data_IF_978596052811
#
_entry.id   IF_978596052811
#
_cell.length_a   1.000
_cell.length_b   1.000
_cell.length_c   1.000
_cell.angle_alpha   90.00
_cell.angle_beta   90.00
_cell.angle_gamma   90.00
#
_symmetry.space_group_name_H-M   'P 1'
#
loop_
_entity.id
_entity.type
_entity.pdbx_description
1 polymer ?
#
# COMPACT_ATOMS: atom_id res chain seq x y z
N UNK A 1 4.16 -17.88 18.32
CA UNK A 1 4.45 -17.53 17.55
C UNK A 1 3.51 -18.08 15.85
N UNK A 2 2.74 -19.38 15.99
CA UNK A 2 1.97 -19.75 14.95
C UNK A 2 1.23 -19.14 14.53
N UNK A 3 0.25 -18.61 16.02
CA UNK A 3 -0.94 -17.62 15.48
C UNK A 3 -0.20 -16.49 14.64
N UNK A 4 0.50 -15.79 14.94
CA UNK A 4 1.11 -14.54 14.15
C UNK A 4 1.53 -15.13 13.14
N UNK A 5 1.90 -15.83 12.47
CA UNK A 5 2.27 -16.70 11.63
C UNK A 5 0.69 -16.60 10.35
N UNK A 6 0.04 -17.52 10.98
CA UNK A 6 -1.33 -17.65 10.75
C UNK A 6 -1.53 -15.83 10.23
N UNK A 7 -1.84 -14.90 11.50
CA UNK A 7 -2.28 -13.80 11.07
C UNK A 7 -2.15 -13.02 9.70
N UNK A 8 -0.19 -13.35 10.00
CA UNK A 8 0.35 -12.88 8.53
C UNK A 8 -0.14 -13.45 7.21
N UNK A 9 -0.62 -14.42 7.46
CA UNK A 9 -0.42 -15.66 5.92
C UNK A 9 -1.85 -14.91 5.99
N UNK A 10 -3.17 -15.04 6.56
CA UNK A 10 -4.15 -14.21 6.57
C UNK A 10 -4.05 -13.30 5.64
N UNK A 11 -3.42 -11.88 6.40
CA UNK A 11 -2.96 -10.43 5.65
C UNK A 11 -3.08 -10.69 4.35
N UNK A 12 -1.61 -10.84 4.31
CA UNK A 12 -0.99 -11.62 2.87
C UNK A 12 -1.95 -12.27 1.35
N UNK A 13 -3.13 -13.48 2.39
CA UNK A 13 -3.69 -13.97 1.19
C UNK A 13 -4.98 -12.91 0.84
N UNK A 14 -5.51 -12.29 1.96
CA UNK A 14 -6.53 -10.94 1.83
C UNK A 14 -5.94 -9.56 0.75
N UNK A 15 -4.41 -9.51 0.93
CA UNK A 15 -3.73 -8.57 -0.20
C UNK A 15 -3.81 -9.36 -1.02
N UNK A 16 -3.80 -10.68 -1.62
CA UNK A 16 -3.76 -10.77 -2.73
C UNK A 16 -4.65 -10.80 -3.64
N UNK A 17 -6.06 -11.37 -2.66
CA UNK A 17 -7.37 -11.36 -3.17
C UNK A 17 -8.18 -10.02 -3.40
N UNK A 18 -7.56 -9.45 -2.43
CA UNK A 18 -8.10 -7.49 -2.80
C UNK A 18 -7.86 -7.43 -3.88
N UNK A 19 -6.36 -7.45 -4.39
CA UNK A 19 -5.67 -6.54 -5.65
C UNK A 19 -6.38 -7.72 -6.64
N UNK A 20 -6.82 -8.54 -6.23
CA UNK A 20 -7.48 -9.79 -7.55
C UNK A 20 -8.65 -9.13 -7.98
N UNK A 21 -9.67 -8.65 -6.92
CA UNK A 21 -10.67 -8.05 -7.06
C UNK A 21 -10.89 -6.80 -7.35
N UNK A 22 -9.59 -5.80 -7.35
CA UNK A 22 -9.54 -4.83 -7.76
C UNK A 22 -9.27 -4.55 -9.27
N UNK A 23 -8.54 -5.66 -9.61
CA UNK A 23 -8.08 -5.87 -11.06
C UNK A 23 -9.65 -6.28 -11.97
N UNK A 24 -10.34 -7.30 -11.41
CA UNK A 24 -11.63 -7.41 -11.68
C UNK A 24 -12.28 -6.53 -11.67
N UNK A 25 -13.02 -5.23 -11.58
CA UNK A 25 -13.64 -4.42 -10.86
C UNK A 25 -13.33 -3.27 -12.05
N UNK A 26 -12.55 -3.60 -12.95
CA UNK A 26 -12.14 -2.44 -14.20
C UNK A 26 -11.98 -1.16 -13.39
N UNK A 27 -12.02 -0.55 -12.17
CA UNK A 27 -11.38 0.49 -11.36
C UNK A 27 -13.05 0.71 -11.52
N UNK A 28 -14.16 0.31 -11.45
CA UNK A 28 -15.61 0.94 -11.19
C UNK A 28 -15.63 0.24 -9.54
N UNK A 29 -14.87 0.92 -8.45
CA UNK A 29 -14.74 0.75 -7.36
C UNK A 29 -15.17 2.09 -6.84
N UNK A 30 -16.62 2.25 -6.07
CA UNK A 30 -17.02 2.88 -5.31
C UNK A 30 -16.22 3.39 -4.30
N UNK A 31 -15.74 4.92 -4.25
CA UNK A 31 -15.75 5.82 -2.68
C UNK A 31 -15.28 4.77 -1.28
N UNK A 32 -16.51 4.65 -1.22
CA UNK A 32 -17.01 4.29 -0.01
C UNK A 32 -16.21 2.85 0.50
N UNK A 33 -16.15 2.19 -0.39
CA UNK A 33 -15.13 1.00 0.07
C UNK A 33 -14.07 1.37 0.48
N UNK A 34 -13.40 1.92 0.05
CA UNK A 34 -12.21 2.83 0.61
C UNK A 34 -12.72 3.51 2.00
N UNK A 35 -13.45 4.38 2.10
CA UNK A 35 -14.03 4.62 2.99
C UNK A 35 -14.30 4.11 4.45
N UNK A 36 -14.68 3.07 4.04
CA UNK A 36 -15.16 1.98 5.27
C UNK A 36 -14.25 1.50 6.17
N UNK A 37 -13.11 1.25 5.57
CA UNK A 37 -11.41 0.79 6.35
C UNK A 37 -11.11 1.71 7.10
N UNK A 38 -11.01 2.80 6.04
CA UNK A 38 -10.52 3.98 6.84
C UNK A 38 -11.47 4.50 8.19
N UNK A 39 -12.66 4.82 7.94
CA UNK A 39 -13.83 5.26 9.15
C UNK A 39 -14.03 4.12 10.00
N UNK A 40 -13.33 2.81 10.16
CA UNK A 40 -13.58 1.55 10.97
C UNK A 40 -12.02 1.82 11.97
N UNK A 41 -11.00 2.70 11.04
CA UNK A 41 -9.87 2.95 12.18
C UNK A 41 -10.06 4.12 13.43
N UNK A 42 -11.03 4.76 12.60
CA UNK A 42 -11.28 6.28 13.52
C UNK A 42 -11.32 6.32 14.95
N UNK A 43 -11.38 5.22 15.56
CA UNK A 43 -12.20 6.06 17.30
C UNK A 43 -10.53 6.20 17.57
N UNK A 44 -9.91 7.10 17.83
CA UNK A 44 -8.52 7.67 18.80
C UNK A 44 -7.51 7.08 18.02
N UNK A 45 -6.49 8.14 17.45
CA UNK A 45 -5.69 8.26 17.29
C UNK A 45 -4.82 9.47 16.49
N UNK A 46 -4.93 10.72 17.29
CA UNK A 46 -4.44 11.97 17.26
C UNK A 46 -4.48 12.42 15.79
N UNK A 47 -3.52 13.31 15.33
CA UNK A 47 -3.63 14.10 14.01
C UNK A 47 -3.09 13.32 13.27
N UNK A 48 -2.14 11.39 13.53
CA UNK A 48 -1.73 10.68 12.47
C UNK A 48 -2.72 10.01 11.80
N UNK A 49 -3.79 9.51 12.69
CA UNK A 49 -5.31 8.95 12.05
C UNK A 49 -6.25 10.00 11.27
N UNK A 50 -5.90 10.98 11.62
CA UNK A 50 -6.69 12.51 10.62
C UNK A 50 -6.33 12.04 9.17
N UNK A 51 -4.38 12.63 9.73
CA UNK A 51 -3.81 11.98 8.14
C UNK A 51 -4.26 11.02 7.19
N UNK A 52 -4.34 9.96 7.96
CA UNK A 52 -3.62 8.24 7.32
C UNK A 52 -5.57 8.37 6.17
N UNK A 53 -6.66 8.52 7.50
CA UNK A 53 -7.91 8.93 6.71
C UNK A 53 -8.48 9.67 5.57
N UNK A 54 -7.50 11.20 5.30
CA UNK A 54 -7.90 11.70 4.14
C UNK A 54 -6.63 11.20 3.12
N UNK A 55 -5.24 11.10 3.50
CA UNK A 55 -4.29 10.25 2.50
C UNK A 55 -5.31 9.00 1.73
N UNK A 56 -6.22 7.87 2.87
CA UNK A 56 -6.76 7.17 2.00
C UNK A 56 -7.91 7.40 1.49
N UNK A 57 -8.58 8.41 1.75
CA UNK A 57 -9.96 8.74 1.04
C UNK A 57 -9.42 9.55 -0.37
N UNK A 58 -8.73 10.40 -0.31
CA UNK A 58 -7.86 11.29 -1.31
C UNK A 58 -7.51 10.20 -2.22
N UNK A 59 -6.75 8.81 -2.11
CA UNK A 59 -6.37 7.79 -3.13
C UNK A 59 -7.38 7.58 -3.50
N UNK A 60 -8.19 6.59 -2.88
CA UNK A 60 -9.51 6.45 -3.23
C UNK A 60 -10.80 7.08 -4.37
N UNK A 61 -10.33 8.40 -4.09
CA UNK A 61 -11.12 9.20 -5.14
C UNK A 61 -10.18 9.28 -6.58
N UNK A 62 -9.17 9.03 -6.31
CA UNK A 62 -8.13 8.58 -7.67
C UNK A 62 -8.32 7.52 -8.52
N UNK A 63 -8.81 6.42 -7.93
CA UNK A 63 -8.75 5.24 -8.37
C UNK A 63 -9.42 4.94 -9.58
N UNK A 64 -10.88 5.96 -9.99
CA UNK A 64 -11.76 5.75 -11.14
C UNK A 64 -10.99 6.19 -12.55
N UNK A 65 -9.35 7.20 -12.15
CA UNK A 65 -9.25 8.65 -13.23
C UNK A 65 -7.66 7.43 -13.30
N UNK A 66 -7.64 5.88 -12.67
CA UNK A 66 -6.18 5.81 -13.26
C UNK A 66 -6.48 4.85 -13.20
N UNK A 67 -5.58 3.56 -14.06
CA UNK A 67 -5.46 1.92 -14.27
C UNK A 67 -5.27 1.21 -12.68
N UNK A 68 -6.00 0.32 -12.96
CA UNK A 68 -5.82 -0.39 -11.34
C UNK A 68 -4.23 -1.04 -10.74
N UNK A 69 -4.01 -1.13 -12.05
CA UNK A 69 -2.28 -2.00 -11.73
C UNK A 69 -1.27 -0.69 -12.08
N UNK A 70 -1.65 0.45 -12.31
CA UNK A 70 -0.59 1.66 -11.56
C UNK A 70 -0.75 1.98 -10.49
N UNK A 71 -2.22 2.31 -10.15
CA UNK A 71 -2.55 2.95 -8.48
C UNK A 71 -1.87 1.85 -7.39
N UNK A 72 -1.69 0.38 -7.71
CA UNK A 72 -1.43 -0.72 -7.18
C UNK A 72 0.14 -0.80 -6.78
N UNK A 73 0.69 -0.55 -7.46
CA UNK A 73 2.51 -0.19 -7.74
C UNK A 73 2.59 0.79 -7.53
N UNK A 74 1.81 1.66 -7.07
CA UNK A 74 2.07 3.16 -6.54
C UNK A 74 3.06 2.50 -4.96
N UNK A 75 1.82 1.63 -4.31
CA UNK A 75 2.45 0.95 -3.17
C UNK A 75 3.63 0.40 -2.76
N UNK A 76 4.32 0.14 -3.68
CA UNK A 76 6.20 0.06 -3.61
C UNK A 76 6.91 1.21 -3.24
N UNK A 77 6.18 1.95 -2.98
CA UNK A 77 6.90 3.17 -2.49
C UNK A 77 7.28 3.09 -0.87
N UNK A 78 6.34 1.85 -0.17
CA UNK A 78 6.32 2.00 1.29
C UNK A 78 7.55 1.40 1.79
N UNK A 79 8.00 0.13 0.69
CA UNK A 79 9.19 -0.70 1.47
C UNK A 79 10.42 0.44 1.03
N UNK A 80 10.58 0.82 0.13
CA UNK A 80 11.31 1.89 -0.43
C UNK A 80 11.74 2.86 1.03
N UNK A 81 10.63 3.44 1.23
CA UNK A 81 10.67 4.83 2.17
C UNK A 81 10.94 4.40 3.75
N UNK A 82 10.76 3.03 4.22
CA UNK A 82 10.93 2.35 5.04
C UNK A 82 12.71 1.86 4.95
N UNK A 83 13.25 1.80 3.88
CA UNK A 83 14.38 1.40 3.82
C UNK A 83 15.15 2.71 3.46
N UNK A 84 15.05 4.07 3.27
CA UNK A 84 15.48 4.97 2.97
C UNK A 84 15.31 5.77 4.02
N UNK A 85 14.38 5.95 4.97
CA UNK A 85 13.80 6.68 6.44
C UNK A 85 14.68 5.83 7.52
N UNK A 86 15.17 4.86 7.35
CA UNK A 86 15.71 3.88 8.71
C UNK A 86 16.65 4.24 9.73
N UNK A 87 16.39 4.48 10.70
CA UNK A 87 17.78 4.67 11.30
C UNK A 87 19.23 4.49 10.84
N UNK A 88 19.48 3.52 9.65
CA UNK A 88 20.93 2.97 9.65
C UNK A 88 21.38 4.02 8.53
N UNK A 89 19.91 5.11 7.79
CA UNK A 89 20.13 5.64 6.28
C UNK A 89 20.62 7.10 6.53
N UNK A 90 21.75 7.14 5.57
CA UNK A 90 21.86 8.83 5.22
C UNK A 90 21.51 9.44 4.81
N UNK A 91 22.27 10.78 4.58
CA UNK A 91 21.39 11.40 3.50
C UNK A 91 21.39 11.05 1.89
N UNK A 92 22.81 10.68 1.91
CA UNK A 92 23.33 10.38 0.53
C UNK A 92 22.38 8.88 0.12
N UNK A 93 21.64 7.98 0.46
CA UNK A 93 20.83 7.08 0.65
C UNK A 93 19.42 7.56 0.19
N UNK A 94 18.94 8.81 1.47
CA UNK A 94 18.02 9.22 0.83
C UNK A 94 17.49 9.99 -0.67
N UNK A 95 18.37 10.92 -0.80
CA UNK A 95 18.82 11.47 -2.05
C UNK A 95 19.09 10.73 -3.51
N UNK A 96 19.83 9.36 -3.50
CA UNK A 96 20.06 8.48 -4.41
C UNK A 96 18.52 7.59 -4.89
N UNK A 97 17.88 7.58 -3.49
CA UNK A 97 16.41 6.66 -3.37
C UNK A 97 15.37 7.98 -4.15
N UNK A 98 15.51 8.74 -3.80
CA UNK A 98 14.44 10.41 -4.36
C UNK A 98 14.53 10.58 -5.70
N UNK A 99 15.79 10.33 -6.28
CA UNK A 99 16.68 10.68 -7.62
C UNK A 99 15.77 9.46 -8.80
N UNK A 100 15.88 8.32 -8.23
CA UNK A 100 15.67 6.92 -8.52
C UNK A 100 14.18 6.92 -9.11
N UNK A 101 12.98 7.30 -7.77
CA UNK A 101 12.01 6.78 -7.65
C UNK A 101 11.62 8.27 -8.79
N UNK A 102 11.71 9.31 -8.57
CA UNK A 102 11.92 10.65 -9.39
C UNK A 102 11.84 10.50 -10.97
N UNK A 103 12.98 10.01 -11.33
CA UNK A 103 13.19 9.57 -12.49
C UNK A 103 12.09 8.67 -13.42
N UNK A 104 11.96 7.66 -12.29
CA UNK A 104 11.32 6.46 -12.46
C UNK A 104 9.26 6.81 -13.29
N UNK A 105 8.91 7.84 -12.00
CA UNK A 105 7.85 8.38 -11.67
C UNK A 105 7.67 9.25 -13.12
N UNK A 106 8.63 10.22 -13.43
CA UNK A 106 8.62 11.02 -14.35
C UNK A 106 8.52 10.17 -15.61
N UNK A 107 9.17 8.94 -15.74
CA UNK A 107 9.19 8.03 -16.70
C UNK A 107 7.76 8.01 -17.31
N UNK A 108 6.89 7.54 -16.24
CA UNK A 108 5.51 7.12 -16.13
C UNK A 108 4.66 8.47 -16.35
N UNK A 109 4.85 9.36 -16.28
CA UNK A 109 4.20 10.78 -16.50
C UNK A 109 4.44 11.00 -17.94
N UNK A 110 5.25 11.25 -18.28
CA UNK A 110 5.90 10.89 -19.77
C UNK A 110 5.15 10.14 -20.63
N UNK A 111 4.96 9.35 -20.36
CA UNK A 111 4.17 7.69 -20.97
C UNK A 111 2.81 8.11 -21.28
N UNK A 112 2.26 8.27 -19.69
CA UNK A 112 0.81 8.77 -19.88
C UNK A 112 0.17 10.13 -20.59
N UNK A 113 1.36 11.42 -20.75
CA UNK A 113 1.25 12.08 -21.38
C UNK A 113 1.09 11.95 -22.86
N UNK A 114 1.88 11.52 -23.53
CA UNK A 114 1.92 10.75 -24.84
C UNK A 114 0.75 9.90 -25.27
N UNK A 115 -0.09 9.28 -24.58
CA UNK A 115 -1.02 9.12 -24.59
C UNK A 115 -0.56 7.13 -25.00
N UNK A 116 0.29 6.47 -24.40
CA UNK A 116 0.54 5.72 -24.50
C UNK A 116 0.63 4.50 -23.04
N UNK A 117 0.07 5.32 -22.26
CA UNK A 117 -0.16 4.76 -20.88
C UNK A 117 -1.29 5.33 -20.41
N UNK A 118 -2.42 4.48 -20.41
CA UNK A 118 -3.95 5.41 -19.57
C UNK A 118 -3.61 5.59 -18.59
N UNK A 119 -4.41 6.90 -17.84
CA UNK A 119 -4.56 7.67 -16.77
C UNK A 119 -4.14 9.06 -16.93
N UNK A 120 -3.84 10.02 -15.85
CA UNK A 120 -3.25 11.03 -15.77
C UNK A 120 -2.19 11.78 -14.83
N UNK A 121 -0.91 11.98 -15.21
CA UNK A 121 0.32 12.54 -14.63
C UNK A 121 0.24 13.00 -13.56
N UNK A 122 -0.91 14.17 -13.21
CA UNK A 122 -1.59 14.72 -12.16
C UNK A 122 -2.03 13.79 -10.91
N UNK A 123 -2.82 13.43 -11.47
CA UNK A 123 -3.31 11.97 -10.47
C UNK A 123 -2.19 10.94 -10.08
N UNK A 124 -1.57 10.34 -10.76
CA UNK A 124 0.03 9.85 -10.60
C UNK A 124 0.58 10.14 -9.35
N UNK A 125 0.71 12.08 -9.85
CA UNK A 125 1.37 12.93 -8.67
C UNK A 125 0.64 12.73 -7.28
N UNK A 126 -0.36 12.63 -7.23
CA UNK A 126 -1.39 12.72 -6.18
C UNK A 126 -1.40 11.46 -5.20
N UNK A 127 -1.46 10.25 -6.09
CA UNK A 127 -1.16 8.88 -5.26
C UNK A 127 -0.25 8.73 -5.14
N UNK A 128 0.97 9.36 -5.65
CA UNK A 128 2.53 9.47 -4.82
C UNK A 128 2.88 10.15 -3.83
N UNK A 129 1.99 10.96 -3.56
CA UNK A 129 2.19 11.82 -2.00
C UNK A 129 1.26 10.92 -1.29
N UNK A 130 -0.07 10.46 -1.64
CA UNK A 130 -1.09 10.17 -0.77
C UNK A 130 -0.71 8.65 -0.22
N UNK A 131 0.60 7.97 -1.03
CA UNK A 131 0.92 6.64 -0.65
C UNK A 131 2.01 7.41 0.71
N UNK A 132 2.95 7.80 0.37
CA UNK A 132 3.92 8.90 1.05
C UNK A 132 3.04 9.08 2.24
N UNK A 133 2.56 10.05 2.77
CA UNK A 133 1.74 10.66 3.50
C UNK A 133 0.77 9.28 4.14
N UNK A 134 0.53 8.55 3.78
CA UNK A 134 -0.29 7.07 4.44
C UNK A 134 1.25 6.33 5.21
N UNK A 135 2.33 5.84 4.02
CA UNK A 135 3.56 5.47 5.24
C UNK A 135 3.93 6.00 6.36
N UNK A 136 3.94 7.91 6.08
CA UNK A 136 3.92 8.45 7.37
C UNK A 136 3.39 8.57 8.69
N UNK A 137 2.25 8.38 8.02
CA UNK A 137 1.13 8.54 9.12
C UNK A 137 0.92 7.04 9.78
N UNK A 138 1.28 5.90 9.33
CA UNK A 138 1.36 5.00 9.69
C UNK A 138 2.59 4.46 10.84
N UNK A 139 3.96 4.94 10.01
CA UNK A 139 4.97 5.60 11.47
C UNK A 139 4.26 6.09 12.51
N UNK A 140 3.46 6.80 12.66
CA UNK A 140 3.44 7.38 14.02
C UNK A 140 1.82 6.88 14.37
N UNK A 141 1.18 5.86 13.69
CA UNK A 141 0.13 4.88 14.42
C UNK A 141 0.44 3.87 15.46
N UNK A 142 -0.24 4.33 16.65
CA UNK A 142 -0.04 3.46 17.74
C UNK A 142 -1.70 2.04 17.37
N UNK A 143 -1.56 1.16 17.56
CA UNK A 143 -2.37 -0.15 17.39
C UNK A 143 -3.47 0.27 18.46
N UNK A 144 -4.75 0.55 18.18
CA UNK A 144 -5.71 0.46 19.54
C UNK A 144 -7.42 -0.76 18.85
N UNK A 145 -7.82 -1.07 20.40
CA UNK A 145 -8.87 -2.12 20.14
C UNK A 145 -10.62 -1.28 19.75
N UNK A 146 -10.01 0.10 20.15
CA UNK A 146 -11.18 0.39 20.15
C UNK A 146 -11.66 0.99 18.40
N UNK A 147 -12.31 0.07 17.73
CA UNK A 147 -13.12 0.04 16.65
C UNK A 147 -14.54 0.91 16.37
N UNK A 148 -14.95 1.81 15.20
CA UNK A 148 -16.54 1.92 15.03
C UNK A 148 -16.62 1.06 14.26
N UNK A 149 -16.87 -0.13 15.07
CA UNK A 149 -18.15 -1.01 14.55
C UNK A 149 -19.34 -0.81 13.68
N UNK A 150 -19.94 0.28 13.54
CA UNK A 150 -20.98 1.29 13.15
C UNK A 150 -20.39 1.72 11.74
N UNK A 151 -19.34 1.36 10.88
CA UNK A 151 -18.95 2.13 10.01
C UNK A 151 -18.75 0.71 8.77
N UNK A 152 -18.79 -0.47 9.66
CA UNK A 152 -18.93 -1.95 8.49
C UNK A 152 -20.22 -2.24 8.73
N UNK A 153 -21.46 -0.95 9.22
CA UNK A 153 -22.68 -1.17 8.66
C UNK A 153 -22.83 -0.87 7.44
N UNK A 154 -21.95 0.42 6.51
CA UNK A 154 -22.10 0.81 5.67
C UNK A 154 -21.83 -0.36 4.42
N UNK A 155 -21.25 -1.89 4.58
CA UNK A 155 -21.21 -2.65 3.59
C UNK A 155 -22.56 -3.07 3.12
N UNK A 156 -23.90 -3.02 4.38
CA UNK A 156 -25.31 -3.55 3.93
C UNK A 156 -25.84 -2.49 2.89
N UNK A 157 -25.68 -1.18 2.53
CA UNK A 157 -25.99 -0.26 1.66
C UNK A 157 -25.54 -0.49 0.11
N UNK A 158 -23.86 -1.16 0.11
CA UNK A 158 -23.59 -1.79 -0.86
C UNK A 158 -23.65 -2.77 -1.75
N UNK A 159 -24.14 -3.94 -0.52
CA UNK A 159 -24.53 -5.31 -0.72
C UNK A 159 -26.09 -4.97 -1.64
N UNK A 160 -26.67 -4.39 -1.26
CA UNK A 160 -28.30 -3.73 -1.53
C UNK A 160 -27.73 -3.41 -2.78
N UNK A 161 -26.99 -2.33 -2.98
CA UNK A 161 -26.69 -1.94 -4.17
C UNK A 161 -26.04 -2.74 -5.23
N UNK A 162 -25.63 -3.91 -4.88
CA UNK A 162 -25.02 -5.13 -6.30
C UNK A 162 -24.13 -4.75 -6.14
N UNK A 163 -23.15 -4.19 -5.59
CA UNK A 163 -22.10 -3.53 -5.72
C UNK A 163 -20.46 -4.33 -4.83
N UNK A 164 -20.82 -5.95 -5.43
CA UNK A 164 -19.96 -7.12 -4.39
C UNK A 164 -18.98 -6.61 -4.67
N UNK A 165 -18.06 -6.40 -5.50
CA UNK A 165 -16.67 -5.99 -5.75
C UNK A 165 -15.98 -5.21 -4.14
N UNK A 166 -17.01 -3.84 -4.45
CA UNK A 166 -16.43 -2.45 -3.29
C UNK A 166 -16.98 -3.54 -1.82
N UNK A 167 -18.05 -4.11 -1.11
CA UNK A 167 -18.09 -4.92 -0.29
C UNK A 167 -17.17 -5.57 -0.05
N UNK A 168 -16.86 -6.61 -0.91
CA UNK A 168 -15.32 -7.44 -0.95
C UNK A 168 -14.09 -7.00 -0.45
N UNK A 169 -13.69 -5.84 -1.15
CA UNK A 169 -12.56 -4.93 -0.97
C UNK A 169 -12.45 -4.04 0.44
N UNK A 170 -13.17 -3.98 0.68
CA UNK A 170 -13.95 -3.00 1.95
C UNK A 170 -13.35 -4.13 3.05
N UNK A 171 -14.36 -5.54 2.97
CA UNK A 171 -13.87 -6.44 3.94
C UNK A 171 -12.59 -6.59 4.21
N UNK A 172 -11.83 -6.98 3.15
CA UNK A 172 -10.36 -7.46 2.89
C UNK A 172 -9.67 -6.26 3.72
N UNK A 173 -9.85 -5.40 2.99
CA UNK A 173 -8.83 -3.88 3.81
C UNK A 173 -8.80 -3.79 5.18
N UNK A 174 -10.13 -4.31 5.44
CA UNK A 174 -10.68 -3.87 6.73
C UNK A 174 -9.65 -5.27 7.96
N UNK A 175 -9.99 -6.29 7.49
CA UNK A 175 -9.28 -7.21 7.47
C UNK A 175 -7.75 -7.42 7.49
N UNK A 176 -6.96 -6.83 6.77
CA UNK A 176 -5.73 -6.40 6.48
C UNK A 176 -5.27 -5.36 7.54
N UNK A 177 -6.01 -4.61 8.00
CA UNK A 177 -5.87 -3.55 9.31
C UNK A 177 -5.98 -4.17 10.28
N UNK A 178 -7.19 -5.24 10.82
CA UNK A 178 -7.05 -5.82 11.83
C UNK A 178 -6.07 -6.75 12.05
N UNK A 179 -5.24 -7.40 11.30
CA UNK A 179 -4.61 -8.25 11.02
C UNK A 179 -2.85 -7.62 11.27
N UNK A 180 -2.99 -6.15 11.13
CA UNK A 180 -1.59 -5.52 11.25
C UNK A 180 -1.88 -4.97 13.07
N UNK A 181 -3.22 -4.38 12.79
CA UNK A 181 -3.11 -4.30 14.62
C UNK A 181 -2.98 -5.54 15.64
N UNK A 182 -3.29 -6.13 15.46
CA UNK A 182 -2.82 -7.66 16.61
C UNK A 182 -1.36 -7.96 15.70
N UNK A 183 -0.48 -7.61 14.54
CA UNK A 183 1.17 -8.29 14.72
C UNK A 183 1.84 -7.12 15.11
N UNK A 184 2.08 -6.31 15.14
CA UNK A 184 2.43 -4.93 14.96
C UNK A 184 2.88 -4.86 16.32
N UNK A 185 1.76 -4.55 17.91
CA UNK A 185 2.16 -4.90 19.32
C UNK A 185 3.67 -6.17 19.06
N UNK A 186 2.95 -7.72 18.87
CA UNK A 186 3.97 -8.48 19.04
C UNK A 186 5.36 -8.44 18.27
N UNK A 187 5.79 -7.70 17.90
CA UNK A 187 7.09 -7.48 17.58
C UNK A 187 8.27 -7.69 18.41
N UNK A 188 9.30 -8.65 18.19
CA UNK A 188 10.39 -9.42 19.20
C UNK A 188 12.00 -8.70 18.36
N UNK A 189 12.83 -8.61 19.22
CA UNK A 189 13.89 -8.07 19.05
C UNK A 189 14.55 -8.69 17.60
N UNK A 190 13.96 -10.10 17.48
CA UNK A 190 14.62 -10.93 15.85
C UNK A 190 13.63 -10.91 15.14
N UNK A 191 11.68 -10.33 15.13
CA UNK A 191 11.17 -10.09 14.17
C UNK A 191 10.34 -9.04 14.40
N UNK A 192 10.30 -8.76 13.71
CA UNK A 192 9.59 -7.13 13.55
C UNK A 192 8.69 -7.35 12.62
N UNK A 193 7.15 -7.35 12.98
CA UNK A 193 5.68 -7.90 12.22
C UNK A 193 5.50 -6.60 11.24
N UNK A 194 5.84 -5.43 11.54
CA UNK A 194 5.29 -4.20 10.98
C UNK A 194 6.30 -3.91 9.69
N UNK A 195 7.80 -4.38 10.08
CA UNK A 195 8.59 -4.63 8.85
C UNK A 195 8.10 -5.27 7.85
N UNK A 196 8.28 -6.65 8.21
CA UNK A 196 7.49 -7.58 7.52
C UNK A 196 6.07 -7.55 6.48
N UNK A 197 5.08 -7.02 6.43
CA UNK A 197 3.87 -6.42 6.24
C UNK A 197 4.23 -5.13 5.86
N UNK A 198 5.05 -4.18 5.92
CA UNK A 198 5.20 -3.17 5.26
C UNK A 198 6.11 -3.42 4.22
N UNK A 199 6.78 -4.61 3.60
CA UNK A 199 7.55 -5.04 2.84
C UNK A 199 6.12 -5.86 1.68
N UNK A 200 5.41 -6.68 2.73
CA UNK A 200 4.67 -8.30 1.74
C UNK A 200 4.11 -8.01 1.47
N UNK A 201 2.94 -6.90 1.78
CA UNK A 201 1.60 -6.66 1.74
C UNK A 201 1.66 -5.76 0.23
N UNK A 202 2.50 -5.14 0.08
CA UNK A 202 2.64 -4.00 -1.18
C UNK A 202 3.05 -5.28 -2.65
N UNK A 203 4.18 -5.86 -2.46
CA UNK A 203 4.69 -6.92 -3.29
C UNK A 203 4.05 -8.04 -3.44
N UNK A 204 3.28 -8.66 -3.03
CA UNK A 204 2.35 -9.78 -3.15
C UNK A 204 0.80 -9.32 -3.89
N UNK A 205 0.26 -7.76 -3.27
CA UNK A 205 -0.77 -7.43 -4.40
C UNK A 205 -0.57 -7.00 -5.39
N UNK A 206 0.34 -6.41 -5.88
CA UNK A 206 1.01 -6.55 -6.94
C UNK A 206 1.47 -7.23 -8.02
N UNK A 207 2.11 -8.40 -7.71
CA UNK A 207 2.75 -9.76 -8.36
C UNK A 207 1.24 -10.22 -8.45
N UNK A 208 0.31 -10.40 -7.78
CA UNK A 208 -1.24 -10.94 -7.60
C UNK A 208 -1.34 -10.72 -9.17
N UNK A 209 -1.29 -9.12 -9.87
CA UNK A 209 -1.68 -8.65 -10.59
C UNK A 209 -0.99 -9.08 -12.16
N UNK A 210 0.11 -9.05 -11.73
CA UNK A 210 1.07 -9.76 -12.55
C UNK A 210 0.91 -11.09 -13.33
N UNK A 211 0.35 -11.85 -12.04
CA UNK A 211 0.33 -13.72 -12.52
C UNK A 211 -1.49 -13.68 -13.01
N UNK A 212 -2.39 -12.57 -12.96
CA UNK A 212 -3.74 -12.43 -13.22
C UNK A 212 -3.70 -12.98 -14.73
N UNK A 213 -4.45 -13.87 -15.37
CA UNK A 213 -4.75 -13.94 -16.24
C UNK A 213 -5.92 -13.04 -16.77
N UNK A 214 -6.57 -12.33 -15.69
CA UNK A 214 -8.08 -11.54 -16.48
C UNK A 214 -7.16 -10.17 -15.65
N UNK A 215 -6.01 -9.47 -16.17
CA UNK A 215 -5.33 -8.18 -15.93
C UNK A 215 -4.40 -8.10 -16.73
N UNK A 216 -4.75 -7.20 -17.61
CA UNK A 216 -3.22 -6.43 -18.51
C UNK A 216 -2.54 -5.51 -17.21
N UNK A 217 -1.08 -6.17 -17.49
CA UNK A 217 -0.40 -5.32 -16.67
C UNK A 217 0.69 -4.45 -17.46
N UNK A 218 0.45 -2.85 -17.71
CA UNK A 218 1.09 -2.42 -18.82
C UNK A 218 2.88 -2.85 -18.41
N UNK A 219 3.59 -2.66 -19.61
CA UNK A 219 5.37 -3.17 -19.43
C UNK A 219 5.87 -1.68 -18.49
N UNK A 220 5.30 -0.87 -19.16
CA UNK A 220 6.31 0.35 -18.20
C UNK A 220 5.88 0.37 -16.67
N UNK A 221 4.46 -0.04 -15.97
CA UNK A 221 4.31 -0.03 -14.99
C UNK A 221 5.26 -1.08 -14.27
N UNK A 222 5.34 -2.07 -14.76
CA UNK A 222 5.90 -3.49 -14.20
C UNK A 222 7.36 -3.43 -14.16
N UNK A 223 7.93 -2.20 -15.00
CA UNK A 223 9.80 -2.07 -15.50
C UNK A 223 9.85 -1.42 -14.17
N UNK A 224 8.76 0.09 -13.85
CA UNK A 224 9.08 0.60 -12.57
C UNK A 224 8.91 0.08 -11.05
N UNK A 225 8.02 -1.21 -11.46
CA UNK A 225 7.65 -1.67 -9.83
C UNK A 225 8.79 -2.39 -9.46
N UNK A 226 9.28 -3.36 -10.72
CA UNK A 226 11.02 -4.18 -9.95
C UNK A 226 12.30 -3.42 -10.15
N UNK A 227 11.81 -2.21 -10.68
CA UNK A 227 13.05 -1.14 -10.40
C UNK A 227 13.05 -0.47 -9.14
N UNK A 228 11.96 -0.13 -8.79
CA UNK A 228 11.69 0.76 -7.12
C UNK A 228 11.99 -0.68 -6.17
N UNK A 229 11.15 -1.66 -7.05
CA UNK A 229 11.73 -2.93 -5.31
C UNK A 229 13.49 -3.49 -5.35
N UNK A 230 13.93 -3.50 -6.58
CA UNK A 230 15.18 -3.90 -6.57
C UNK A 230 15.95 -3.00 -5.52
N UNK A 231 15.90 -1.77 -6.12
CA UNK A 231 16.63 -0.62 -5.39
C UNK A 231 16.34 -0.85 -3.84
N UNK A 232 15.37 -0.94 -3.51
CA UNK A 232 14.72 -1.02 -1.69
C UNK A 232 15.48 -1.79 -0.90
N UNK A 233 15.63 -3.19 -1.77
CA UNK A 233 16.28 -4.30 -2.06
C UNK A 233 17.63 -4.26 -1.55
N UNK A 234 18.67 -3.78 -2.58
CA UNK A 234 20.10 -3.58 -2.37
C UNK A 234 20.45 -2.47 -1.87
N UNK A 235 19.59 -1.18 -1.44
CA UNK A 235 20.03 -0.11 -0.67
C UNK A 235 19.82 -1.36 0.82
N UNK A 236 19.11 -1.99 1.22
CA UNK A 236 18.41 -2.72 2.58
C UNK A 236 19.74 -3.64 2.40
N UNK A 237 20.10 -4.65 1.66
CA UNK A 237 21.70 -5.05 1.87
C UNK A 237 22.38 -4.13 2.00
N UNK A 238 22.97 -3.30 1.13
CA UNK A 238 23.94 -2.61 1.52
C UNK A 238 24.28 -1.69 3.11
N UNK A 239 22.97 -1.14 3.65
CA UNK A 239 22.84 -0.49 4.71
C UNK A 239 22.74 -2.21 5.97
N UNK A 240 22.87 -3.25 5.93
CA UNK A 240 22.84 -4.12 6.17
C UNK A 240 24.24 -4.23 6.69
N UNK A 241 24.90 -4.53 5.41
CA UNK A 241 26.36 -5.15 4.95
C UNK A 241 27.34 -4.11 5.85
N UNK A 242 26.82 -2.92 5.92
CA UNK A 242 27.79 -1.73 6.07
C UNK A 242 27.73 -1.92 7.99
N UNK A 243 26.51 -1.72 9.05
CA UNK A 243 26.56 -1.76 9.89
C UNK A 243 27.06 -3.09 10.60
N UNK A 244 27.04 -4.30 10.14
CA UNK A 244 27.79 -5.32 10.73
C UNK A 244 29.12 -5.30 10.09
N UNK A 245 29.88 -4.78 9.21
CA UNK A 245 31.20 -4.27 9.56
C UNK A 245 31.78 -3.23 9.93
N UNK A 246 30.92 -2.65 11.23
CA UNK A 246 31.18 -1.75 12.03
C UNK A 246 30.84 -2.33 13.39
N UNK A 247 30.78 -3.39 13.88
CA UNK A 247 30.26 -3.92 14.94
C UNK A 247 31.69 -5.17 15.07
#
# INVERSE_FOLDING_TARGET
MILSALQFLIATLFSIVAAYVAGLSEGDIPIIAFLIPALWLLPKSGFSSVVMLLAIGVFGLTLPLQPVALSISQWVLIPLLMVAFSPRSNWGVILVSALIVLTLQVGIMVTQSAGKLEGSPMVTVVQIVMVMLIWWAARGWKPSHAHSWWALALVIPLWVAEQFYAVTLALLITGIIAACENLIPKATPSLNWGSLLGWSLPCVSFAALVVSPATEVPNPVFVVWICILATAWTIDYVLKSTEEAHE
#
